data_IF_864672699295
#
_entry.id   IF_864672699295
#
_cell.length_a   1.000
_cell.length_b   1.000
_cell.length_c   1.000
_cell.angle_alpha   90.00
_cell.angle_beta   90.00
_cell.angle_gamma   90.00
#
_symmetry.space_group_name_H-M   'P 1'
#
loop_
_entity.id
_entity.type
_entity.pdbx_description
1 polymer ?
#
# COMPACT_ATOMS: atom_id res chain seq x y z
N UNK A 1 -6.93 -80.65 -12.44
CA UNK A 1 -6.98 -81.80 -11.57
C UNK A 1 -6.12 -80.93 -10.38
N UNK A 2 -7.05 -81.08 -9.21
CA UNK A 2 -5.81 -81.14 -7.92
C UNK A 2 -4.65 -80.23 -7.30
N UNK A 3 -5.49 -79.09 -6.75
CA UNK A 3 -4.96 -79.03 -5.39
C UNK A 3 -3.84 -79.78 -4.57
N UNK A 4 -3.61 -78.85 -3.36
CA UNK A 4 -3.19 -79.58 -2.24
C UNK A 4 -1.57 -78.82 -2.02
N UNK A 5 -0.67 -78.85 -1.17
CA UNK A 5 -1.12 -77.80 0.23
C UNK A 5 0.31 -77.99 0.90
N UNK A 6 0.25 -76.89 2.11
CA UNK A 6 1.55 -76.94 3.25
C UNK A 6 2.11 -75.54 3.09
N UNK A 7 1.96 -74.83 4.03
CA UNK A 7 2.44 -74.39 5.40
C UNK A 7 3.69 -74.85 5.97
N UNK A 8 4.46 -74.17 6.97
CA UNK A 8 4.22 -73.20 7.83
C UNK A 8 5.85 -72.99 8.68
N UNK A 9 5.97 -71.23 9.05
CA UNK A 9 6.54 -70.67 9.58
C UNK A 9 7.88 -71.23 10.41
N UNK A 10 9.13 -70.62 10.74
CA UNK A 10 9.73 -70.00 11.71
C UNK A 10 11.52 -69.50 11.19
N UNK A 11 11.27 -68.63 12.32
CA UNK A 11 12.18 -67.88 12.70
C UNK A 11 13.34 -67.49 12.28
N UNK A 12 14.48 -66.49 12.12
CA UNK A 12 15.73 -65.75 12.17
C UNK A 12 16.66 -66.48 12.29
N UNK A 13 18.01 -65.62 11.46
CA UNK A 13 18.98 -64.93 11.47
C UNK A 13 19.85 -64.44 10.52
N UNK A 14 19.77 -63.25 10.31
CA UNK A 14 21.25 -62.47 9.84
C UNK A 14 21.18 -61.38 10.22
N UNK A 15 22.06 -60.15 10.14
CA UNK A 15 21.82 -58.89 9.87
C UNK A 15 22.70 -58.51 9.22
N UNK A 16 22.25 -56.98 8.43
CA UNK A 16 22.86 -55.76 8.45
C UNK A 16 22.91 -55.55 6.75
N UNK A 17 22.35 -54.45 6.42
CA UNK A 17 22.56 -53.34 5.73
C UNK A 17 21.22 -52.91 5.24
N UNK A 18 20.80 -51.81 5.43
CA UNK A 18 21.08 -50.19 5.15
C UNK A 18 20.16 -50.23 3.93
N UNK A 19 18.84 -49.58 4.05
CA UNK A 19 18.56 -48.33 3.14
C UNK A 19 17.19 -48.40 3.42
N UNK A 20 16.45 -48.08 4.12
CA UNK A 20 14.68 -47.31 3.96
C UNK A 20 15.06 -46.03 3.90
N UNK A 21 13.97 -45.35 3.01
CA UNK A 21 13.22 -44.04 3.26
C UNK A 21 13.10 -43.75 4.59
N UNK A 22 13.36 -43.27 5.08
CA UNK A 22 13.39 -42.17 5.95
C UNK A 22 11.75 -41.37 4.99
N UNK A 23 10.77 -41.39 5.48
CA UNK A 23 9.72 -40.24 5.40
C UNK A 23 10.08 -39.55 6.77
N UNK A 24 9.96 -37.95 6.04
CA UNK A 24 10.55 -37.00 6.85
C UNK A 24 9.20 -36.45 7.29
N UNK A 25 8.58 -36.70 8.76
CA UNK A 25 7.22 -36.72 9.58
C UNK A 25 7.42 -35.35 9.28
N UNK A 26 6.10 -34.63 8.93
CA UNK A 26 5.62 -33.19 9.12
C UNK A 26 5.17 -32.90 10.60
N UNK A 27 5.85 -31.97 11.62
CA UNK A 27 5.50 -32.11 13.20
C UNK A 27 3.82 -31.22 12.88
N UNK A 28 3.25 -32.69 13.46
CA UNK A 28 1.78 -32.18 13.68
C UNK A 28 2.24 -31.25 14.88
N UNK A 29 1.84 -29.99 15.13
CA UNK A 29 1.52 -29.21 15.80
C UNK A 29 0.37 -30.11 16.91
N UNK A 30 -0.01 -29.60 18.10
CA UNK A 30 -1.39 -30.14 18.83
C UNK A 30 -2.19 -29.06 18.35
N UNK A 31 -3.49 -29.60 18.17
CA UNK A 31 -4.53 -28.64 18.38
C UNK A 31 -4.61 -27.94 19.38
N UNK A 32 -4.14 -27.20 19.61
CA UNK A 32 -4.44 -25.81 20.87
C UNK A 32 -5.98 -24.87 20.65
N UNK A 33 -7.02 -25.66 20.76
CA UNK A 33 -8.59 -25.39 20.95
C UNK A 33 -8.75 -23.95 21.26
N UNK A 34 -7.88 -22.88 21.72
CA UNK A 34 -8.36 -21.97 22.36
C UNK A 34 -8.07 -20.41 21.54
N UNK A 35 -7.23 -20.65 20.42
CA UNK A 35 -7.17 -19.72 19.61
C UNK A 35 -7.89 -19.19 18.56
N UNK A 36 -9.07 -20.00 18.19
CA UNK A 36 -10.10 -19.17 17.48
C UNK A 36 -11.39 -18.53 17.65
N UNK A 37 -10.25 -17.38 17.94
CA UNK A 37 -11.54 -16.41 17.89
C UNK A 37 -10.95 -15.44 16.68
N UNK A 38 -11.58 -15.79 15.71
CA UNK A 38 -10.87 -15.36 14.07
C UNK A 38 -11.97 -13.95 14.09
N UNK A 39 -11.38 -12.82 14.36
CA UNK A 39 -11.95 -11.60 14.72
C UNK A 39 -11.86 -11.16 13.36
N UNK A 40 -13.28 -11.51 12.90
CA UNK A 40 -13.91 -11.51 11.05
C UNK A 40 -13.73 -9.59 10.76
N UNK A 41 -13.02 -9.20 10.27
CA UNK A 41 -12.23 -7.72 10.14
C UNK A 41 -13.38 -7.49 8.67
N UNK A 42 -13.77 -8.26 8.24
CA UNK A 42 -15.03 -8.29 7.01
C UNK A 42 -16.13 -7.48 7.14
N UNK A 43 -16.14 -6.91 8.16
CA UNK A 43 -16.98 -5.57 8.69
C UNK A 43 -16.22 -4.31 8.65
N UNK A 44 -15.11 -4.09 8.90
CA UNK A 44 -14.48 -3.03 9.33
C UNK A 44 -14.25 -1.77 8.07
N UNK A 45 -14.11 -1.09 8.34
CA UNK A 45 -14.18 -0.24 7.59
C UNK A 45 -13.13 0.18 7.01
N UNK A 46 -11.96 -0.02 7.64
CA UNK A 46 -10.72 0.25 6.98
C UNK A 46 -10.12 1.15 7.44
N UNK A 47 -8.92 1.86 7.20
CA UNK A 47 -8.39 3.07 8.24
C UNK A 47 -8.91 3.95 7.15
N UNK A 48 -9.12 5.19 7.72
CA UNK A 48 -9.21 6.73 7.43
C UNK A 48 -8.73 7.14 6.20
N UNK A 49 -7.29 6.93 6.31
CA UNK A 49 -6.38 7.48 4.55
C UNK A 49 -7.23 6.18 3.64
N UNK A 50 -7.63 5.19 3.60
CA UNK A 50 -7.32 4.18 2.75
C UNK A 50 -8.82 4.41 1.96
N UNK A 51 -9.67 5.62 2.21
CA UNK A 51 -10.84 5.53 1.62
C UNK A 51 -10.70 6.15 0.20
N UNK A 52 -9.91 7.13 0.01
CA UNK A 52 -9.80 7.86 -1.07
C UNK A 52 -8.72 6.71 -1.95
N UNK A 53 -8.24 5.74 -1.10
CA UNK A 53 -6.56 4.72 -2.05
C UNK A 53 -7.55 4.40 -3.30
N UNK A 54 -8.30 3.70 -3.51
CA UNK A 54 -8.96 3.17 -4.17
C UNK A 54 -9.29 4.07 -5.40
N UNK A 55 -9.33 5.50 -5.38
CA UNK A 55 -9.43 6.17 -6.30
C UNK A 55 -7.99 6.76 -6.88
N UNK A 56 -7.39 7.37 -5.78
CA UNK A 56 -6.03 7.75 -6.38
C UNK A 56 -4.96 6.57 -6.90
N UNK A 57 -5.21 5.03 -6.04
CA UNK A 57 -4.42 4.14 -6.75
C UNK A 57 -5.25 3.94 -8.06
N UNK A 58 -6.13 4.44 -9.13
CA UNK A 58 -6.21 4.77 -10.71
C UNK A 58 -5.85 5.53 -11.18
N UNK A 59 -5.09 6.52 -10.36
CA UNK A 59 -3.90 7.66 -11.20
C UNK A 59 -3.00 7.00 -11.63
N UNK A 60 -2.12 7.32 -13.45
CA UNK A 60 -1.19 6.83 -13.58
C UNK A 60 -0.09 7.63 -12.95
N UNK A 61 1.11 6.46 -12.38
CA UNK A 61 2.09 7.12 -12.02
C UNK A 61 3.48 7.65 -13.06
N UNK A 62 2.89 9.09 -13.69
CA UNK A 62 3.52 8.98 -14.49
C UNK A 62 5.45 9.59 -13.90
N UNK A 63 6.08 9.52 -14.88
CA UNK A 63 7.32 9.64 -14.74
C UNK A 63 7.93 10.29 -16.10
N UNK A 64 9.42 11.19 -16.16
CA UNK A 64 9.79 11.57 -17.15
C UNK A 64 10.73 11.16 -17.54
N UNK A 65 11.42 11.02 -18.82
CA UNK A 65 12.92 10.21 -18.94
C UNK A 65 13.16 8.91 -19.16
N UNK A 66 14.11 8.28 -18.84
CA UNK A 66 14.70 6.75 -18.63
C UNK A 66 14.46 6.55 -17.20
N UNK A 67 13.89 5.00 -16.83
CA UNK A 67 13.29 4.84 -15.45
C UNK A 67 14.02 2.90 -15.37
N UNK A 68 14.96 2.71 -14.88
CA UNK A 68 15.53 1.97 -15.21
C UNK A 68 15.69 0.87 -13.02
N UNK A 69 14.61 -0.23 -12.79
CA UNK A 69 14.27 -0.97 -11.82
C UNK A 69 14.72 -2.57 -11.56
N UNK A 70 15.66 -2.88 -11.38
CA UNK A 70 16.03 -4.33 -10.59
C UNK A 70 16.00 -4.32 -9.50
N UNK A 71 15.01 -5.02 -8.99
CA UNK A 71 14.67 -5.90 -7.68
C UNK A 71 14.78 -7.07 -8.09
N UNK A 72 15.81 -7.43 -7.34
CA UNK A 72 16.19 -8.84 -6.88
C UNK A 72 15.69 -9.48 -5.41
N UNK A 73 14.56 -10.90 -5.68
CA UNK A 73 14.52 -11.10 -3.99
C UNK A 73 15.90 -12.11 -3.76
N UNK A 74 16.45 -12.05 -2.30
CA UNK A 74 17.28 -12.67 -2.04
C UNK A 74 16.89 -13.68 -1.00
N UNK A 75 15.71 -13.40 -0.65
CA UNK A 75 15.32 -14.57 0.08
C UNK A 75 13.60 -14.52 0.12
N UNK A 76 13.12 -15.45 0.46
CA UNK A 76 11.36 -14.85 0.89
C UNK A 76 11.41 -13.72 1.63
N UNK A 77 12.42 -13.54 2.66
CA UNK A 77 12.47 -12.69 3.83
C UNK A 77 12.85 -10.99 3.43
N UNK A 78 13.50 -11.47 2.12
CA UNK A 78 14.72 -10.37 2.21
C UNK A 78 14.85 -9.83 0.38
N UNK A 79 14.49 -8.40 0.07
CA UNK A 79 14.34 -7.82 -1.26
C UNK A 79 14.94 -6.79 -1.18
N UNK A 80 16.35 -6.67 -2.14
CA UNK A 80 16.95 -5.71 -2.53
C UNK A 80 16.47 -4.85 -3.78
N UNK A 81 16.46 -3.54 -3.79
CA UNK A 81 15.77 -3.37 -5.36
C UNK A 81 16.84 -2.26 -5.26
N UNK A 82 17.53 -2.03 -7.06
CA UNK A 82 18.04 -0.62 -7.54
C UNK A 82 17.20 0.26 -8.62
N UNK A 83 16.98 1.30 -8.41
CA UNK A 83 16.55 2.54 -9.02
C UNK A 83 16.91 3.33 -9.48
N UNK A 84 17.21 3.11 -10.93
CA UNK A 84 18.29 4.65 -11.89
C UNK A 84 17.09 5.15 -12.33
N UNK A 85 16.99 6.70 -12.33
CA UNK A 85 16.07 7.79 -13.17
C UNK A 85 16.80 8.72 -13.63
N UNK A 86 16.95 8.55 -14.67
CA UNK A 86 17.84 9.87 -15.41
C UNK A 86 16.56 10.98 -16.35
N UNK A 87 16.33 11.69 -15.22
CA UNK A 87 14.90 13.03 -15.86
C UNK A 87 15.87 14.26 -15.74
N UNK A 88 15.61 15.29 -16.44
CA UNK A 88 15.60 16.61 -16.21
C UNK A 88 15.01 16.93 -15.48
N UNK A 89 14.76 16.42 -14.24
CA UNK A 89 13.81 16.47 -13.10
C UNK A 89 14.49 16.57 -11.99
N UNK A 90 14.18 16.59 -10.46
CA UNK A 90 13.95 16.46 -9.04
C UNK A 90 14.50 15.19 -8.51
N UNK A 91 13.92 14.23 -9.57
CA UNK A 91 13.98 12.91 -8.94
C UNK A 91 14.92 11.93 -10.11
N UNK A 92 16.01 12.80 -10.59
CA UNK A 92 16.48 12.05 -11.37
C UNK A 92 18.33 11.76 -10.19
N UNK A 93 18.35 10.41 -10.84
CA UNK A 93 18.96 9.89 -9.53
C UNK A 93 19.45 8.35 -9.15
N UNK A 94 20.59 7.69 -8.61
CA UNK A 94 20.20 6.69 -8.67
C UNK A 94 19.55 6.06 -6.50
N UNK A 95 18.81 4.89 -6.68
CA UNK A 95 18.47 4.75 -5.49
C UNK A 95 18.53 3.15 -5.15
N UNK A 96 18.87 3.16 -4.05
CA UNK A 96 18.85 2.03 -3.44
C UNK A 96 17.97 1.33 -2.46
N UNK A 97 17.19 0.40 -2.27
CA UNK A 97 16.10 0.16 -1.50
C UNK A 97 16.34 -1.50 -1.13
N UNK A 98 16.36 -1.54 0.04
CA UNK A 98 16.04 -2.68 0.77
C UNK A 98 15.15 -2.73 1.92
N UNK A 99 13.91 -3.83 1.66
CA UNK A 99 12.73 -4.62 2.06
C UNK A 99 12.96 -5.63 3.08
N UNK A 100 12.52 -5.83 4.13
CA UNK A 100 12.42 -6.68 4.94
C UNK A 100 11.15 -7.31 5.11
N UNK A 101 10.66 -8.54 5.15
CA UNK A 101 9.39 -9.42 5.44
C UNK A 101 9.32 -10.22 6.73
N UNK A 102 8.73 -10.04 7.63
CA UNK A 102 9.30 -10.80 8.60
C UNK A 102 8.09 -12.03 8.53
N UNK A 103 8.65 -12.84 9.50
CA UNK A 103 7.70 -14.08 9.55
C UNK A 103 6.33 -14.61 10.17
N UNK A 104 5.88 -13.50 11.26
CA UNK A 104 4.75 -13.65 11.97
C UNK A 104 3.27 -12.71 10.61
N UNK A 105 2.46 -14.19 10.81
CA UNK A 105 1.24 -14.03 9.94
C UNK A 105 0.55 -13.69 11.18
N UNK A 106 0.00 -12.74 11.35
CA UNK A 106 -1.36 -12.29 12.16
C UNK A 106 -2.81 -12.15 10.91
N UNK A 107 -2.55 -12.79 9.45
CA UNK A 107 -3.74 -12.75 8.59
C UNK A 107 -3.16 -13.41 7.75
N UNK A 108 -3.95 -14.05 6.62
CA UNK A 108 -3.73 -15.19 5.42
C UNK A 108 -3.20 -14.66 4.59
N UNK A 109 -2.92 -13.44 4.16
CA UNK A 109 -1.82 -12.51 3.40
C UNK A 109 -1.18 -11.72 4.06
N UNK A 110 -1.01 -11.11 5.06
CA UNK A 110 0.16 -10.36 5.95
C UNK A 110 0.96 -10.68 6.66
N UNK A 111 1.80 -10.23 6.30
CA UNK A 111 3.60 -10.77 7.06
C UNK A 111 3.73 -9.37 7.73
N UNK A 112 4.15 -9.44 9.74
CA UNK A 112 4.66 -8.63 9.75
C UNK A 112 6.55 -8.79 10.86
N UNK A 113 6.71 -8.27 10.83
CA UNK A 113 7.24 -6.76 10.55
C UNK A 113 7.42 -6.60 9.26
N UNK A 114 7.08 -5.33 8.50
CA UNK A 114 7.50 -4.93 7.34
C UNK A 114 8.85 -3.81 7.40
N UNK A 115 9.43 -3.70 6.90
CA UNK A 115 10.53 -2.77 7.09
C UNK A 115 10.82 -2.06 5.26
N UNK A 116 11.05 -1.51 4.98
CA UNK A 116 10.96 -0.65 3.64
C UNK A 116 11.87 0.43 4.00
N UNK A 117 13.43 0.42 3.48
CA UNK A 117 14.21 1.44 3.08
C UNK A 117 14.81 1.94 2.20
N UNK A 118 14.92 3.02 1.52
CA UNK A 118 15.46 3.80 0.27
C UNK A 118 16.55 4.55 0.82
N UNK A 119 17.47 4.76 0.16
CA UNK A 119 18.55 5.63 0.12
C UNK A 119 19.07 5.66 -1.47
N UNK A 120 19.07 7.42 -1.56
CA UNK A 120 19.85 8.13 -2.25
C UNK A 120 21.17 8.73 -2.05
N UNK A 121 21.97 8.59 -3.38
CA UNK A 121 23.44 8.84 -3.25
C UNK A 121 23.52 10.52 -2.44
N UNK A 122 22.19 11.83 -2.45
CA UNK A 122 22.53 12.80 -2.38
C UNK A 122 22.39 12.83 -0.73
N UNK A 123 22.46 11.56 0.00
CA UNK A 123 21.98 12.14 0.79
C UNK A 123 21.02 11.97 2.18
N UNK A 124 19.82 11.81 1.08
CA UNK A 124 18.15 11.49 1.04
C UNK A 124 17.94 9.98 1.40
N UNK A 125 17.29 9.82 2.70
CA UNK A 125 17.01 8.30 2.68
C UNK A 125 15.27 8.48 3.83
N UNK A 126 14.55 7.01 3.23
CA UNK A 126 13.23 7.25 3.61
C UNK A 126 13.37 6.05 4.49
N UNK A 127 12.79 5.13 5.39
CA UNK A 127 12.35 4.39 6.09
C UNK A 127 11.43 4.26 6.79
N UNK A 128 10.49 2.74 6.29
CA UNK A 128 9.18 2.76 6.65
C UNK A 128 9.24 1.64 7.74
N UNK A 129 8.63 1.09 9.05
CA UNK A 129 8.40 0.23 9.70
C UNK A 129 7.17 -0.42 9.59
N UNK A 130 6.56 -1.20 9.73
CA UNK A 130 5.20 -1.35 9.95
C UNK A 130 5.05 -2.55 10.88
N UNK A 131 4.65 -2.89 12.17
CA UNK A 131 4.13 -3.61 13.07
C UNK A 131 3.15 -4.04 13.18
N UNK A 132 2.76 -4.98 13.31
CA UNK A 132 1.09 -5.66 14.28
C UNK A 132 1.73 -5.98 15.30
N UNK A 133 1.46 -5.45 15.81
CA UNK A 133 1.47 -6.35 18.06
C UNK A 133 0.78 -7.02 18.50
N UNK A 134 -0.74 -6.81 17.71
CA UNK A 134 -1.86 -7.81 18.43
C UNK A 134 -2.76 -7.95 17.30
N UNK A 135 -3.65 -8.57 17.16
CA UNK A 135 -4.37 -8.59 15.99
C UNK A 135 -5.68 -6.92 15.56
N UNK A 136 -5.37 -6.19 16.63
CA UNK A 136 -6.37 -4.83 16.92
C UNK A 136 -5.58 -3.83 17.16
N UNK A 137 -3.63 -3.86 17.09
CA UNK A 137 -2.99 -3.06 17.37
C UNK A 137 -2.06 -2.80 16.34
N UNK A 138 -1.78 -2.20 15.41
CA UNK A 138 -0.83 -2.09 14.37
C UNK A 138 -0.07 -0.24 14.52
N UNK A 139 1.40 -0.19 14.41
CA UNK A 139 2.01 0.73 14.42
C UNK A 139 3.04 0.80 13.21
N UNK A 140 2.90 1.82 13.03
CA UNK A 140 3.09 2.53 11.57
C UNK A 140 4.46 3.51 12.01
N UNK A 141 6.05 3.38 11.64
CA UNK A 141 6.70 4.45 11.74
C UNK A 141 7.23 4.68 10.40
N UNK A 142 7.38 6.18 10.30
CA UNK A 142 8.05 6.61 8.62
C UNK A 142 8.92 7.70 9.89
N UNK A 143 10.23 7.79 8.75
CA UNK A 143 11.19 8.42 8.90
C UNK A 143 12.02 9.19 7.66
N UNK A 144 12.08 10.00 7.18
CA UNK A 144 12.73 10.63 6.43
C UNK A 144 13.70 11.81 6.31
N UNK A 145 14.72 11.48 6.04
CA UNK A 145 16.21 12.54 6.21
C UNK A 145 16.48 12.75 4.57
N UNK A 146 16.41 13.98 5.14
CA UNK A 146 17.07 14.90 2.73
C UNK A 146 18.03 15.58 3.68
N UNK A 147 19.31 15.65 2.47
CA UNK A 147 20.16 16.40 2.96
C UNK A 147 20.66 16.44 3.89
N UNK A 148 21.53 14.94 4.44
CA UNK A 148 21.91 14.43 5.54
C UNK A 148 21.40 15.26 7.02
N UNK A 149 20.23 15.83 6.91
CA UNK A 149 19.38 16.22 7.80
C UNK A 149 17.70 15.94 8.31
N UNK A 150 17.87 15.07 9.16
CA UNK A 150 16.28 14.57 9.38
C UNK A 150 15.04 15.65 8.98
N UNK A 151 14.70 15.18 7.95
CA UNK A 151 13.69 16.25 7.87
C UNK A 151 12.09 15.72 8.31
N UNK A 152 12.55 14.70 8.76
CA UNK A 152 10.86 14.58 9.63
C UNK A 152 10.77 13.25 9.91
N UNK A 153 9.97 12.78 10.75
CA UNK A 153 9.06 11.26 11.22
C UNK A 153 8.05 11.37 11.85
N UNK A 154 7.36 10.28 11.53
CA UNK A 154 5.67 10.09 11.98
C UNK A 154 5.41 8.56 12.10
N UNK A 155 5.14 9.07 13.52
CA UNK A 155 4.52 7.93 13.92
C UNK A 155 3.00 7.57 14.52
N UNK A 156 2.34 6.52 13.61
CA UNK A 156 1.03 6.24 13.70
C UNK A 156 1.06 4.95 14.42
N UNK A 157 -0.68 4.92 15.01
CA UNK A 157 -0.47 4.08 16.11
C UNK A 157 -2.12 3.86 15.22
N UNK A 158 -2.27 2.11 14.82
CA UNK A 158 -3.74 2.40 13.94
C UNK A 158 -4.50 1.41 15.26
N UNK A 159 -5.84 1.74 16.17
CA UNK A 159 -6.43 0.57 16.96
C UNK A 159 -7.59 0.17 15.92
N UNK A 160 -7.85 -0.98 15.81
CA UNK A 160 -8.74 -1.95 14.62
C UNK A 160 -9.70 -2.69 15.19
N UNK A 161 -11.48 -2.33 15.39
CA UNK A 161 -12.05 -2.90 15.71
C UNK A 161 -12.96 -3.63 14.47
N UNK A 162 -13.97 -4.48 15.46
CA UNK A 162 -14.58 -5.60 13.93
C UNK A 162 -15.80 -4.28 13.21
N UNK A 163 -16.19 -2.67 13.70
CA UNK A 163 -17.08 -1.83 13.05
C UNK A 163 -16.17 -0.38 12.86
N UNK A 164 -15.24 -0.63 13.72
CA UNK A 164 -14.56 1.03 13.78
C UNK A 164 -12.92 1.04 13.68
N UNK A 165 -12.47 1.94 13.37
CA UNK A 165 -10.87 1.96 13.12
C UNK A 165 -10.61 3.69 13.83
N UNK A 166 -9.53 3.36 14.89
CA UNK A 166 -8.96 4.86 15.15
C UNK A 166 -7.37 4.61 15.08
N UNK A 167 -6.97 6.16 14.29
CA UNK A 167 -5.61 5.70 14.03
C UNK A 167 -5.18 7.36 14.40
N UNK A 168 -4.04 7.33 15.22
CA UNK A 168 -3.41 8.41 16.29
C UNK A 168 -1.99 8.55 15.34
N UNK A 169 -1.97 9.92 14.38
CA UNK A 169 -0.42 9.85 14.11
C UNK A 169 -0.42 10.98 14.64
N UNK A 170 1.59 10.92 14.58
CA UNK A 170 2.04 11.84 15.54
C UNK A 170 3.32 12.46 14.40
N UNK A 171 3.09 13.46 13.77
CA UNK A 171 4.25 13.80 12.96
C UNK A 171 5.42 15.37 13.96
N UNK A 172 6.53 14.97 13.63
CA UNK A 172 7.42 16.36 13.77
C UNK A 172 7.61 16.81 15.41
N UNK A 173 7.28 15.89 16.24
CA UNK A 173 7.13 16.14 17.37
C UNK A 173 8.80 16.81 18.52
N UNK A 174 8.81 17.89 18.47
CA UNK A 174 9.99 18.47 19.06
C UNK A 174 9.50 19.25 20.24
N UNK A 175 9.61 18.77 21.71
CA UNK A 175 9.74 18.87 23.39
C UNK A 175 10.68 20.10 23.09
N UNK A 176 11.24 20.56 22.28
CA UNK A 176 12.37 21.88 22.83
C UNK A 176 11.96 22.73 22.45
N UNK A 177 11.27 23.15 21.56
CA UNK A 177 10.51 23.84 20.19
C UNK A 177 9.11 23.87 20.80
N UNK A 178 8.82 22.99 21.47
CA UNK A 178 7.14 22.95 21.32
C UNK A 178 6.22 22.85 20.09
N UNK A 179 6.87 22.00 19.48
CA UNK A 179 6.34 21.93 17.76
C UNK A 179 6.01 20.39 17.69
N UNK A 180 4.82 20.05 17.03
CA UNK A 180 4.63 19.16 16.53
C UNK A 180 3.05 19.33 15.45
N UNK A 181 2.48 17.63 14.88
CA UNK A 181 1.52 17.65 14.60
C UNK A 181 0.65 16.47 14.92
N UNK A 182 -0.25 16.41 15.67
CA UNK A 182 -1.03 15.61 15.87
C UNK A 182 -2.83 15.26 15.02
N UNK A 183 -3.06 14.01 14.51
CA UNK A 183 -3.66 14.17 13.49
C UNK A 183 -4.50 12.15 14.38
N UNK A 184 -6.04 12.40 14.86
CA UNK A 184 -6.54 11.74 15.48
C UNK A 184 -7.51 11.26 14.72
N UNK A 185 -8.00 9.78 14.16
CA UNK A 185 -8.23 9.92 12.49
C UNK A 185 -9.46 8.30 13.36
N UNK A 186 -11.54 8.40 13.53
CA UNK A 186 -11.51 7.62 13.74
C UNK A 186 -12.61 7.65 12.28
N UNK A 187 -12.99 6.50 12.40
CA UNK A 187 -13.87 6.43 11.20
C UNK A 187 -14.45 4.67 11.75
N UNK A 188 -16.02 4.95 11.52
CA UNK A 188 -17.27 3.73 11.78
C UNK A 188 -18.05 3.44 10.97
N UNK A 189 -18.65 1.96 10.65
CA UNK A 189 -19.26 1.88 10.14
C UNK A 189 -20.38 1.95 10.99
N UNK A 190 -21.70 2.84 10.18
CA UNK A 190 -22.85 3.15 11.09
C UNK A 190 -23.71 2.06 10.11
N UNK A 191 -23.70 1.67 9.22
CA UNK A 191 -24.57 0.87 8.36
C UNK A 191 -24.35 -0.32 7.50
N UNK A 192 -24.77 -1.48 6.58
CA UNK A 192 -23.99 -1.87 5.86
C UNK A 192 -23.21 -1.59 4.87
N UNK A 193 -23.55 0.03 4.51
CA UNK A 193 -23.27 0.71 3.32
C UNK A 193 -22.72 2.00 3.49
N UNK A 194 -23.23 2.23 5.16
CA UNK A 194 -22.47 3.76 4.65
C UNK A 194 -21.35 3.69 6.31
N UNK A 195 -19.54 4.48 6.14
CA UNK A 195 -19.29 4.85 6.69
C UNK A 195 -18.84 5.89 6.94
N UNK A 196 -19.17 6.54 8.14
CA UNK A 196 -18.75 8.15 8.82
C UNK A 196 -17.24 7.99 9.70
N UNK A 197 -16.44 8.90 9.26
CA UNK A 197 -15.31 9.28 10.26
C UNK A 197 -15.20 10.73 10.58
N UNK A 198 -14.40 11.07 11.70
CA UNK A 198 -13.77 11.95 11.78
C UNK A 198 -12.59 12.15 11.68
N UNK A 199 -11.82 13.41 11.48
CA UNK A 199 -10.38 13.55 11.66
C UNK A 199 -9.91 14.68 12.65
N UNK A 200 -9.58 14.69 13.47
CA UNK A 200 -8.72 16.41 14.43
C UNK A 200 -7.35 16.15 14.24
N UNK A 201 -7.16 17.78 13.43
CA UNK A 201 -5.42 18.01 13.05
C UNK A 201 -5.16 18.98 14.03
N UNK A 202 -4.31 18.72 14.94
CA UNK A 202 -3.56 19.38 15.79
C UNK A 202 -2.58 19.77 15.53
N UNK A 203 -2.01 21.05 15.51
CA UNK A 203 -0.71 21.39 14.51
C UNK A 203 -0.44 22.78 16.05
N UNK A 204 0.79 22.34 16.42
CA UNK A 204 1.37 22.93 17.72
C UNK A 204 2.99 23.69 16.90
N UNK A 205 3.72 25.07 16.65
CA UNK A 205 3.83 25.81 15.96
C UNK A 205 4.46 27.03 16.56
N UNK A 206 5.36 27.28 16.91
CA UNK A 206 6.57 28.54 17.10
C UNK A 206 5.86 29.63 15.66
N UNK A 207 5.89 29.04 14.81
CA UNK A 207 5.33 29.85 13.66
C UNK A 207 4.09 30.54 13.29
N UNK A 208 3.18 29.82 13.90
CA UNK A 208 1.94 29.87 13.47
C UNK A 208 1.34 31.27 15.23
N UNK A 209 0.41 32.09 13.99
CA UNK A 209 -0.06 32.86 15.34
C UNK A 209 -0.68 32.76 16.36
N UNK A 210 -0.86 32.87 17.19
CA UNK A 210 -1.23 32.05 18.79
C UNK A 210 -1.05 30.35 19.23
N UNK A 211 0.14 30.29 18.69
CA UNK A 211 0.71 28.77 19.01
C UNK A 211 0.19 27.27 18.67
N UNK A 212 -1.16 27.15 17.99
CA UNK A 212 -2.01 26.23 18.34
C UNK A 212 -2.76 26.38 16.88
N UNK A 213 -3.52 25.39 16.00
CA UNK A 213 -4.23 25.35 15.19
C UNK A 213 -4.87 23.78 15.53
N UNK A 214 -6.38 24.01 15.46
CA UNK A 214 -6.70 22.88 15.50
C UNK A 214 -8.16 22.69 14.07
N UNK A 215 -8.17 22.02 13.40
CA UNK A 215 -9.20 21.83 12.15
C UNK A 215 -9.99 20.10 12.70
N UNK A 216 -11.28 20.03 12.53
CA UNK A 216 -11.85 18.64 12.80
C UNK A 216 -12.29 18.87 11.26
N UNK A 217 -11.88 17.88 10.58
CA UNK A 217 -12.61 17.59 9.36
C UNK A 217 -13.33 16.26 9.53
N UNK A 218 -14.68 16.00 8.34
CA UNK A 218 -15.10 14.83 8.33
C UNK A 218 -15.58 13.93 7.30
N UNK A 219 -15.55 12.26 7.15
CA UNK A 219 -15.42 11.93 6.12
C UNK A 219 -17.04 11.24 6.07
N UNK A 220 -17.10 11.12 5.08
CA UNK A 220 -18.10 9.86 4.44
C UNK A 220 -18.09 8.77 3.33
N UNK A 221 -18.43 7.86 3.34
CA UNK A 221 -18.67 7.00 2.09
C UNK A 221 -19.89 5.99 2.39
N UNK A 222 -20.25 6.07 1.05
CA UNK A 222 -21.51 5.01 0.76
C UNK A 222 -20.60 4.42 -0.36
N UNK A 223 -21.43 2.86 -0.14
CA UNK A 223 -20.55 1.66 -0.79
C UNK A 223 -22.05 0.95 -1.43
N UNK A 224 -22.17 1.01 -2.54
CA UNK A 224 -23.00 -0.42 -3.81
C UNK A 224 -22.07 -1.57 -3.84
N UNK A 225 -23.03 -1.88 -5.03
CA UNK A 225 -22.19 -2.81 -5.44
C UNK A 225 -21.27 -3.21 -5.83
N UNK A 226 -21.13 -2.60 -7.30
CA UNK A 226 -19.95 -2.27 -7.95
C UNK A 226 -19.81 -1.04 -7.47
N UNK A 227 -19.43 -0.16 -6.73
CA UNK A 227 -19.05 0.96 -6.90
C UNK A 227 -19.63 1.73 -5.53
N UNK A 228 -18.63 2.99 -5.03
CA UNK A 228 -18.51 3.43 -3.65
C UNK A 228 -18.51 5.43 -4.12
N UNK A 229 -19.27 5.85 -3.44
CA UNK A 229 -19.10 7.19 -2.80
C UNK A 229 -18.41 7.93 -1.85
N UNK A 230 -17.25 8.80 -2.18
CA UNK A 230 -16.59 9.24 -0.88
C UNK A 230 -16.29 11.04 -0.26
N UNK A 231 -16.68 11.56 0.41
CA UNK A 231 -16.98 13.03 0.79
C UNK A 231 -16.34 12.95 1.53
N UNK A 232 -15.22 13.98 1.77
CA UNK A 232 -14.55 14.58 2.81
C UNK A 232 -14.53 16.29 3.38
N UNK A 233 -15.03 16.83 4.24
CA UNK A 233 -15.40 18.05 4.58
C UNK A 233 -14.26 18.54 5.45
N UNK A 234 -13.80 19.25 4.76
CA UNK A 234 -12.33 20.20 6.35
C UNK A 234 -13.42 21.93 5.90
N UNK A 235 -13.43 21.98 7.55
CA UNK A 235 -13.56 23.64 7.82
C UNK A 235 -12.80 24.85 7.23
N UNK A 236 -11.57 24.36 6.99
CA UNK A 236 -10.58 25.10 6.47
C UNK A 236 -10.60 25.10 4.95
N UNK A 237 -12.04 25.13 4.16
CA UNK A 237 -12.64 25.20 3.36
C UNK A 237 -11.81 24.02 2.06
N UNK A 238 -11.55 22.94 2.33
CA UNK A 238 -11.17 22.00 1.61
C UNK A 238 -12.26 20.90 1.36
N UNK A 239 -12.79 20.43 0.17
CA UNK A 239 -13.71 19.43 0.04
C UNK A 239 -13.15 18.43 -0.96
N UNK A 240 -12.84 17.35 -1.09
CA UNK A 240 -13.17 16.15 -2.06
C UNK A 240 -14.19 15.61 -2.00
N UNK A 241 -14.61 14.74 -3.38
CA UNK A 241 -15.32 14.01 -3.45
C UNK A 241 -14.76 13.21 -4.50
N UNK A 242 -15.35 11.81 -4.44
CA UNK A 242 -14.60 10.59 -4.86
C UNK A 242 -15.73 9.78 -5.70
N UNK A 243 -16.12 9.63 -6.46
CA UNK A 243 -16.55 8.28 -6.97
C UNK A 243 -15.83 7.30 -7.62
N UNK A 244 -16.00 5.45 -7.17
CA UNK A 244 -15.16 4.96 -7.98
C UNK A 244 -16.23 3.66 -8.52
N UNK A 245 -15.98 3.25 -9.43
CA UNK A 245 -16.84 2.26 -10.27
C UNK A 245 -15.77 1.13 -11.17
N UNK A 246 -16.24 -0.22 -10.26
CA UNK A 246 -15.61 -1.27 -10.98
C UNK A 246 -16.89 -2.41 -10.80
N UNK A 247 -17.08 -3.04 -11.60
CA UNK A 247 -17.76 -3.80 -12.39
C UNK A 247 -17.28 -5.09 -12.31
N UNK A 248 -17.72 -6.49 -10.96
CA UNK A 248 -17.00 -7.84 -10.67
C UNK A 248 -16.38 -8.09 -12.00
N UNK A 249 -17.39 -7.95 -13.07
CA UNK A 249 -16.22 -8.94 -14.59
C UNK A 249 -16.26 -7.94 -15.39
N UNK A 250 -15.94 -6.94 -15.01
CA UNK A 250 -15.02 -6.20 -16.15
C UNK A 250 -13.53 -5.73 -15.94
N UNK A 251 -12.53 -6.17 -16.74
CA UNK A 251 -11.00 -5.32 -16.78
C UNK A 251 -11.17 -4.05 -16.37
N UNK A 252 -11.91 -3.38 -16.56
CA UNK A 252 -12.21 -1.98 -16.58
C UNK A 252 -12.61 -1.08 -15.07
N UNK A 253 -11.75 -0.42 -14.42
CA UNK A 253 -12.26 0.79 -13.62
C UNK A 253 -11.96 2.27 -13.58
N UNK A 254 -12.90 2.40 -13.14
CA UNK A 254 -13.60 4.10 -13.23
C UNK A 254 -13.32 4.27 -11.99
N UNK A 255 -12.60 5.80 -11.74
CA UNK A 255 -12.47 7.19 -10.86
C UNK A 255 -12.72 8.67 -11.04
N UNK A 256 -13.50 9.13 -10.47
CA UNK A 256 -13.75 10.78 -10.41
C UNK A 256 -13.30 11.30 -8.99
N UNK A 257 -12.16 12.04 -9.18
CA UNK A 257 -12.22 12.95 -7.92
C UNK A 257 -12.28 14.36 -8.00
N UNK A 258 -12.80 14.97 -7.51
CA UNK A 258 -13.20 16.83 -6.95
C UNK A 258 -12.80 17.04 -5.83
N UNK A 259 -11.57 18.17 -6.31
CA UNK A 259 -11.31 18.32 -5.36
C UNK A 259 -11.06 19.89 -5.27
N UNK A 260 -11.44 20.33 -4.07
CA UNK A 260 -11.89 22.16 -4.25
C UNK A 260 -10.94 22.72 -2.65
N UNK A 261 -10.32 23.84 -3.28
CA UNK A 261 -9.45 24.09 -1.85
C UNK A 261 -10.12 25.77 -2.47
N UNK A 262 -10.91 26.48 -1.01
CA UNK A 262 -11.34 27.81 -0.93
C UNK A 262 -10.27 28.33 -0.78
N UNK A 263 -9.73 28.28 0.13
CA UNK A 263 -8.31 29.42 0.37
C UNK A 263 -7.65 29.60 -0.59
N UNK A 264 -7.27 28.29 -1.60
CA UNK A 264 -6.18 28.64 -2.78
C UNK A 264 -7.27 29.51 -3.71
N UNK A 265 -8.73 29.15 -3.87
CA UNK A 265 -9.67 29.45 -4.97
C UNK A 265 -9.16 28.77 -6.19
N UNK A 266 -9.40 27.46 -5.27
CA UNK A 266 -8.51 26.47 -6.58
C UNK A 266 -9.77 25.14 -6.70
N UNK A 267 -10.42 24.94 -7.94
CA UNK A 267 -11.32 23.70 -8.40
C UNK A 267 -10.59 23.01 -9.74
N UNK A 268 -10.56 21.49 -9.22
CA UNK A 268 -9.76 20.64 -9.80
C UNK A 268 -10.95 19.21 -9.87
N UNK A 269 -10.97 18.74 -11.08
CA UNK A 269 -11.71 17.78 -11.27
C UNK A 269 -11.09 16.47 -12.44
N UNK A 270 -10.75 15.42 -11.30
CA UNK A 270 -9.84 14.58 -11.93
C UNK A 270 -10.55 13.15 -12.35
N UNK A 271 -10.72 13.19 -13.69
CA UNK A 271 -11.51 11.34 -14.19
C UNK A 271 -9.85 10.54 -14.43
N UNK A 272 -10.35 9.18 -13.88
CA UNK A 272 -9.30 8.77 -13.85
C UNK A 272 -9.84 7.33 -14.13
N UNK A 273 -9.24 6.44 -15.34
CA UNK A 273 -9.46 5.13 -15.30
C UNK A 273 -8.32 3.91 -15.65
N UNK A 274 -8.57 2.75 -14.58
CA UNK A 274 -7.49 1.77 -15.21
C UNK A 274 -8.26 0.79 -16.05
N UNK A 275 -7.12 0.18 -16.75
CA UNK A 275 -8.32 -0.76 -18.24
C UNK A 275 -7.00 -1.94 -17.92
N UNK A 276 -7.19 -3.05 -17.19
CA UNK A 276 -5.91 -4.20 -17.38
C UNK A 276 -6.69 -5.66 -18.06
N UNK A 277 -5.78 -5.69 -18.95
CA UNK A 277 -6.04 -7.30 -20.02
C UNK A 277 -4.84 -7.92 -19.75
N UNK A 278 -5.50 -8.84 -19.04
CA UNK A 278 -4.96 -10.23 -18.67
C UNK A 278 -4.31 -11.09 -19.63
N UNK A 279 -4.86 -11.16 -20.76
CA UNK A 279 -4.32 -12.08 -21.88
C UNK A 279 -3.36 -11.74 -22.35
N UNK A 280 -3.07 -10.20 -22.44
CA UNK A 280 -2.13 -9.51 -23.25
C UNK A 280 -0.88 -8.71 -21.86
N UNK A 281 -1.28 -9.30 -21.35
CA UNK A 281 -0.22 -8.71 -19.92
C UNK A 281 0.10 -7.65 -20.06
N UNK A 282 -0.83 -6.77 -20.25
CA UNK A 282 -1.07 -5.55 -20.24
C UNK A 282 -1.80 -4.48 -19.53
N UNK A 283 -1.35 -3.29 -18.47
CA UNK A 283 -2.18 -2.64 -17.78
C UNK A 283 -1.98 -0.99 -18.02
N UNK A 284 -3.01 -0.36 -18.78
CA UNK A 284 -3.50 1.21 -19.10
C UNK A 284 -4.08 1.69 -17.49
N UNK A 285 -3.86 2.54 -17.72
CA UNK A 285 -3.85 3.75 -16.79
C UNK A 285 -3.87 5.16 -17.70
N UNK A 286 -5.17 5.91 -17.66
CA UNK A 286 -5.42 6.91 -18.23
C UNK A 286 -5.96 7.95 -17.27
N UNK A 287 -6.05 9.33 -17.11
CA UNK A 287 -6.05 10.23 -16.28
C UNK A 287 -6.45 11.30 -17.05
N UNK A 288 -7.67 12.04 -17.03
CA UNK A 288 -7.77 13.75 -17.28
C UNK A 288 -7.77 14.42 -16.27
N UNK A 289 -7.73 15.89 -16.29
CA UNK A 289 -7.91 16.95 -14.97
C UNK A 289 -8.49 17.94 -15.55
N UNK A 290 -9.20 18.56 -15.32
CA UNK A 290 -9.83 20.04 -15.88
C UNK A 290 -9.00 21.13 -15.82
N UNK A 291 -7.53 21.40 -15.12
CA UNK A 291 -6.32 21.85 -15.64
C UNK A 291 -5.97 21.75 -17.08
N UNK A 292 -6.51 21.20 -17.83
CA UNK A 292 -5.89 20.65 -18.72
C UNK A 292 -4.54 19.47 -19.03
N UNK A 293 -4.62 18.94 -17.92
CA UNK A 293 -3.67 17.90 -17.90
C UNK A 293 -4.27 16.38 -18.01
N UNK A 294 -3.41 15.77 -19.16
CA UNK A 294 -3.83 14.68 -19.92
C UNK A 294 -2.99 13.97 -19.34
N UNK A 295 -2.90 12.62 -18.58
CA UNK A 295 -1.98 11.64 -18.21
C UNK A 295 -1.94 10.05 -18.63
N UNK A 296 -1.14 9.71 -19.18
CA UNK A 296 -1.33 7.89 -19.55
C UNK A 296 -0.20 7.06 -19.22
N UNK A 297 -0.07 6.03 -18.95
CA UNK A 297 1.08 4.55 -18.35
C UNK A 297 0.33 3.58 -19.00
N UNK A 298 1.64 3.37 -19.72
CA UNK A 298 1.10 1.64 -20.23
C UNK A 298 2.27 0.92 -19.62
N UNK A 299 1.72 -0.16 -18.48
CA UNK A 299 2.61 -1.16 -18.01
C UNK A 299 2.40 -2.62 -18.95
N UNK A 300 3.42 -3.13 -19.60
CA UNK A 300 3.67 -4.65 -20.60
C UNK A 300 4.19 -5.44 -19.75
N UNK A 301 3.74 -6.31 -18.92
CA UNK A 301 5.17 -7.63 -18.66
C UNK A 301 5.18 -8.28 -20.20
N UNK A 302 6.72 -8.88 -20.30
CA UNK A 302 7.08 -9.12 -21.25
C UNK A 302 7.40 -10.92 -21.05
N UNK A 303 6.49 -11.41 -21.43
CA UNK A 303 6.38 -13.05 -20.64
C UNK A 303 7.53 -13.81 -21.91
N UNK A 304 7.98 -14.79 -21.99
CA UNK A 304 8.45 -15.42 -20.41
C UNK A 304 9.72 -14.47 -19.58
N UNK A 305 10.35 -13.53 -20.11
CA UNK A 305 11.35 -12.68 -19.18
C UNK A 305 10.76 -12.20 -17.95
N UNK A 306 10.93 -12.23 -17.01
CA UNK A 306 10.38 -11.09 -15.77
C UNK A 306 10.56 -9.60 -16.23
N UNK A 307 10.64 -9.19 -17.44
CA UNK A 307 10.63 -7.65 -17.65
C UNK A 307 9.29 -7.26 -17.45
N UNK A 308 9.08 -6.22 -17.41
CA UNK A 308 7.92 -5.00 -17.76
C UNK A 308 8.35 -3.56 -17.76
N UNK A 309 7.72 -3.67 -19.31
CA UNK A 309 8.02 -2.06 -19.85
C UNK A 309 7.33 -1.48 -19.34
N UNK A 310 7.53 -0.29 -19.42
CA UNK A 310 6.69 0.95 -19.26
C UNK A 310 6.78 2.26 -20.09
N UNK A 311 5.68 2.68 -20.04
CA UNK A 311 5.89 4.26 -21.39
C UNK A 311 4.69 4.77 -20.26
N UNK A 312 5.03 6.00 -20.08
CA UNK A 312 4.50 7.17 -19.32
C UNK A 312 4.41 8.71 -20.58
N UNK A 313 3.32 8.94 -20.18
CA UNK A 313 3.30 10.45 -21.17
C UNK A 313 2.55 11.23 -20.08
N UNK A 314 2.80 12.33 -19.75
CA UNK A 314 2.08 13.87 -18.93
C UNK A 314 2.05 14.69 -19.83
N UNK A 315 1.08 15.43 -20.59
CA UNK A 315 0.98 16.36 -21.62
C UNK A 315 -0.05 17.57 -20.81
N UNK A 316 0.45 18.88 -20.32
CA UNK A 316 -0.27 19.43 -19.87
C UNK A 316 -0.04 20.82 -21.02
N UNK A 317 -1.55 20.67 -21.52
CA UNK A 317 -2.12 21.81 -22.27
C UNK A 317 -2.48 22.99 -22.03
N UNK A 318 -2.71 23.18 -20.83
CA UNK A 318 -2.89 24.84 -20.80
C UNK A 318 -1.24 25.48 -20.98
N UNK A 319 -0.15 24.71 -20.11
CA UNK A 319 1.22 25.36 -20.21
C UNK A 319 2.14 24.76 -21.58
N UNK A 320 1.51 23.85 -22.96
CA UNK A 320 2.22 23.71 -23.44
C UNK A 320 3.21 22.74 -22.78
N UNK A 321 3.48 21.99 -22.26
CA UNK A 321 4.61 21.28 -21.01
C UNK A 321 4.11 19.83 -21.41
N UNK A 322 4.98 18.99 -22.31
CA UNK A 322 4.95 17.65 -22.27
C UNK A 322 5.80 17.36 -22.60
N UNK A 323 5.84 15.90 -21.55
CA UNK A 323 6.81 14.75 -20.54
C UNK A 323 6.92 13.25 -20.80
N UNK A 324 7.71 12.88 -21.33
CA UNK A 324 7.54 11.32 -21.93
C UNK A 324 8.72 10.64 -20.88
N UNK A 325 8.26 9.52 -20.60
CA UNK A 325 8.97 8.78 -19.80
C UNK A 325 8.94 7.38 -20.22
N UNK A 326 10.08 6.53 -20.35
CA UNK A 326 10.46 5.35 -20.89
C UNK A 326 10.55 4.17 -19.62
N UNK A 327 10.49 3.65 -18.91
CA UNK A 327 10.81 2.57 -17.93
C UNK A 327 10.94 0.90 -18.22
N UNK A 328 11.88 0.80 -17.26
CA UNK A 328 12.40 -1.03 -18.03
C UNK A 328 12.33 -1.41 -15.94
N UNK A 329 11.37 -2.54 -15.85
CA UNK A 329 11.29 -2.59 -14.41
C UNK A 329 11.55 -4.34 -15.00
N UNK A 330 12.88 -4.67 -14.14
CA UNK A 330 13.38 -6.26 -13.95
C UNK A 330 13.04 -6.86 -12.70
N UNK A 331 12.58 -7.51 -12.32
CA UNK A 331 11.99 -8.72 -11.32
C UNK A 331 11.91 -9.60 -10.98
#
# INVERSE_FOLDING_TARGET
MANVSGDSTSNDTNKSSKIDEQQLSQPTFPNTRWMNITTDFSRNPGIFDDVFKKIKDLMPPTFEGAKLSVTKMLSSHFQVSHSMTLSNGSNSGYKFGANYLGTQLYSQSEVFPVILGDVDPNGNANAQMIHQWNDKFRTRLLAQVQSYKMAGYQLSMDYRTQFTTTTLTLANIDLMSNSGIAVLQHLTRVTKNLDIGAEFLYQASPMIPGKHFGITSFITRYRGLDWFTAAKISPAGVFNLGYFHQKSNSPLQLGVEFETSLAAKETSATFSYQYDLAKANTTFRGMVDTNGLVTAVIEKRLAPLPFTFMLSSSLNHAKAAYRFGIGLLIG
#
